data_IF_947521300693
#
_entry.id   IF_947521300693
#
_cell.length_a   1.000
_cell.length_b   1.000
_cell.length_c   1.000
_cell.angle_alpha   90.00
_cell.angle_beta   90.00
_cell.angle_gamma   90.00
#
_symmetry.space_group_name_H-M   'P 1'
#
loop_
_entity.id
_entity.type
_entity.pdbx_description
1 polymer ?
#
# COMPACT_ATOMS: atom_id res chain seq x y z
N UNK A 1 28.32 12.07 25.55
CA UNK A 1 27.35 13.26 25.28
C UNK A 1 26.24 12.52 24.15
N UNK A 2 25.02 12.24 24.69
CA UNK A 2 23.96 10.96 24.26
C UNK A 2 23.09 12.32 23.37
N UNK A 3 23.74 12.84 22.88
CA UNK A 3 22.54 13.77 21.90
C UNK A 3 21.04 12.82 20.35
N UNK A 4 20.58 12.57 21.74
CA UNK A 4 19.49 11.58 21.27
C UNK A 4 18.15 13.11 20.65
N UNK A 5 17.61 12.93 19.30
CA UNK A 5 16.90 13.80 18.58
C UNK A 5 15.38 13.46 19.32
N UNK A 6 14.75 14.08 20.26
CA UNK A 6 13.42 13.88 20.42
C UNK A 6 12.77 14.35 19.16
N UNK A 7 12.33 13.04 18.53
CA UNK A 7 11.29 13.86 17.82
C UNK A 7 9.70 13.19 18.16
N UNK A 8 8.75 14.78 18.55
CA UNK A 8 8.08 15.05 18.54
C UNK A 8 6.87 14.68 17.58
N UNK A 9 5.77 14.07 17.62
CA UNK A 9 4.53 14.24 16.71
C UNK A 9 4.14 15.51 16.31
N UNK A 10 4.60 15.60 15.34
CA UNK A 10 3.56 16.63 14.25
C UNK A 10 2.36 16.83 14.65
N UNK A 11 1.46 17.57 15.24
CA UNK A 11 -0.08 17.92 14.74
C UNK A 11 -0.81 17.40 13.49
N UNK A 12 -1.58 16.74 13.09
CA UNK A 12 -1.91 16.50 11.97
C UNK A 12 -2.64 17.65 11.51
N UNK A 13 -1.79 17.74 10.12
CA UNK A 13 -2.39 19.25 9.09
C UNK A 13 -3.32 18.82 8.37
N UNK A 14 -4.56 19.37 7.79
CA UNK A 14 -6.26 19.24 7.08
C UNK A 14 -5.28 19.66 5.70
N UNK A 15 -4.86 19.66 4.66
CA UNK A 15 -4.82 20.32 3.25
C UNK A 15 -5.88 20.47 2.37
N UNK A 16 -5.96 21.30 1.68
CA UNK A 16 -6.61 20.76 0.78
C UNK A 16 -5.88 21.13 -0.65
N UNK A 17 -5.95 19.90 -1.80
CA UNK A 17 -4.99 19.35 -2.70
C UNK A 17 -6.15 19.99 -3.60
N UNK A 18 -5.63 21.00 -4.81
CA UNK A 18 -6.31 21.20 -6.05
C UNK A 18 -5.76 20.32 -6.93
N UNK A 19 -6.48 19.60 -7.60
CA UNK A 19 -6.35 18.57 -8.76
C UNK A 19 -6.25 19.53 -9.95
N UNK A 20 -5.37 19.27 -10.67
CA UNK A 20 -5.54 20.22 -12.08
C UNK A 20 -6.45 19.22 -12.97
N UNK A 21 -7.00 19.75 -14.00
CA UNK A 21 -8.19 19.09 -14.45
C UNK A 21 -7.70 17.93 -15.66
N UNK A 22 -8.28 16.75 -15.58
CA UNK A 22 -7.42 15.32 -15.92
C UNK A 22 -6.66 14.17 -15.24
N UNK A 23 -6.32 14.94 -14.05
CA UNK A 23 -6.08 14.42 -12.81
C UNK A 23 -6.18 13.82 -11.70
N UNK A 24 -6.16 12.34 -12.04
CA UNK A 24 -7.07 11.73 -10.90
C UNK A 24 -6.44 11.20 -10.19
N UNK A 25 -4.98 11.06 -10.11
CA UNK A 25 -3.85 9.96 -9.47
C UNK A 25 -3.48 11.26 -8.42
N UNK A 26 -3.02 11.43 -7.11
CA UNK A 26 -2.72 11.87 -6.15
C UNK A 26 -1.36 10.82 -5.48
N UNK A 27 -0.30 11.36 -5.23
CA UNK A 27 0.64 10.79 -4.32
C UNK A 27 1.61 11.77 -3.30
N UNK A 28 1.59 10.90 -2.55
CA UNK A 28 2.41 11.99 -1.14
C UNK A 28 3.49 10.92 -0.72
N UNK A 29 4.59 11.02 -1.24
CA UNK A 29 5.93 10.43 -0.52
C UNK A 29 6.87 11.15 0.20
N UNK A 30 7.31 10.67 1.33
CA UNK A 30 8.29 11.28 2.34
C UNK A 30 9.60 11.51 1.82
N UNK A 31 10.01 12.85 1.56
CA UNK A 31 11.09 13.45 1.31
C UNK A 31 12.60 12.76 1.45
N UNK A 32 12.02 11.80 2.52
CA UNK A 32 13.81 10.88 3.10
C UNK A 32 13.44 9.27 3.10
N UNK A 33 12.10 8.52 2.98
CA UNK A 33 11.87 7.45 3.19
C UNK A 33 11.58 7.33 1.84
N UNK A 34 12.03 6.43 0.61
CA UNK A 34 11.22 6.32 -0.68
C UNK A 34 10.46 5.39 -0.64
N UNK A 35 9.96 4.79 0.39
CA UNK A 35 9.27 3.53 0.67
C UNK A 35 8.00 4.23 1.71
N UNK A 36 7.95 5.16 1.89
CA UNK A 36 7.04 5.86 2.27
C UNK A 36 6.31 6.67 1.86
N UNK A 37 5.08 5.95 0.94
CA UNK A 37 4.27 6.68 0.02
C UNK A 37 2.53 6.22 0.09
N UNK A 38 2.16 7.07 -0.19
CA UNK A 38 0.65 6.70 -0.25
C UNK A 38 0.10 7.54 -1.69
N UNK A 39 -0.92 6.47 -2.07
CA UNK A 39 -1.47 6.90 -3.67
C UNK A 39 -3.10 6.99 -2.93
N UNK A 40 -3.58 7.95 -3.70
CA UNK A 40 -5.40 7.97 -3.71
C UNK A 40 -6.05 8.24 -5.59
N UNK A 41 -6.63 7.46 -5.77
CA UNK A 41 -7.57 7.58 -7.31
C UNK A 41 -8.57 8.76 -6.55
N UNK A 42 -8.79 9.52 -7.99
CA UNK A 42 -10.76 10.30 -7.28
C UNK A 42 -11.52 9.80 -8.24
N UNK A 43 -12.55 9.76 -8.32
CA UNK A 43 -13.51 9.56 -8.63
C UNK A 43 -14.59 10.07 -8.41
N UNK A 44 -15.35 10.51 -9.31
CA UNK A 44 -16.52 12.07 -9.53
C UNK A 44 -17.71 10.45 -9.31
N UNK A 45 -18.21 9.88 -9.27
CA UNK A 45 -19.11 9.10 -8.73
C UNK A 45 -19.40 7.45 -7.51
N UNK A 46 -20.14 7.61 -7.38
CA UNK A 46 -20.53 6.56 -5.81
C UNK A 46 -19.52 5.46 -5.68
N UNK A 47 -19.73 5.25 -7.25
CA UNK A 47 -19.56 3.57 -7.73
C UNK A 47 -18.01 3.09 -7.82
N UNK A 48 -17.83 2.73 -6.87
CA UNK A 48 -16.27 1.89 -6.29
C UNK A 48 -16.14 1.14 -5.38
N UNK A 49 -15.24 0.46 -5.51
CA UNK A 49 -15.01 -0.77 -4.76
C UNK A 49 -13.41 -1.09 -4.00
N UNK A 50 -12.98 -1.39 -3.05
CA UNK A 50 -11.41 -1.87 -2.51
C UNK A 50 -11.85 -3.56 -2.83
N UNK A 51 -10.81 -4.52 -3.52
CA UNK A 51 -10.85 -5.60 -3.44
C UNK A 51 -10.58 -6.29 -2.25
N UNK A 52 -11.20 -7.17 -2.03
CA UNK A 52 -10.59 -7.99 -0.61
C UNK A 52 -9.54 -8.90 -0.93
N UNK A 53 -9.10 -9.53 0.13
CA UNK A 53 -7.52 -10.68 -0.32
C UNK A 53 -7.29 -11.50 -1.44
N UNK A 54 -8.93 -11.81 -1.59
CA UNK A 54 -9.12 -12.61 -2.58
C UNK A 54 -9.21 -12.13 -4.23
N UNK A 55 -9.34 -10.79 -4.20
CA UNK A 55 -9.43 -9.96 -5.36
C UNK A 55 -11.26 -9.49 -5.70
N UNK A 56 -12.15 -10.47 -5.17
CA UNK A 56 -13.27 -9.90 -4.83
C UNK A 56 -14.13 -8.62 -4.59
N UNK A 57 -14.80 -7.94 -5.18
CA UNK A 57 -15.11 -6.80 -5.07
C UNK A 57 -16.87 -6.85 -5.75
N UNK A 58 -17.33 -6.38 -5.05
CA UNK A 58 -18.99 -6.06 -5.20
C UNK A 58 -19.32 -4.19 -5.34
N UNK A 59 -20.44 -3.97 -6.02
CA UNK A 59 -20.61 -3.01 -6.16
C UNK A 59 -22.47 -2.72 -6.39
N UNK A 60 -22.58 -2.11 -5.22
CA UNK A 60 -23.85 -1.92 -5.16
C UNK A 60 -24.95 -1.13 -5.91
N UNK A 61 -26.37 -0.95 -5.88
CA UNK A 61 -27.21 -0.19 -6.63
C UNK A 61 -26.70 0.68 -7.67
N UNK A 62 -26.07 -0.11 -8.66
CA UNK A 62 -25.45 0.48 -10.13
C UNK A 62 -26.77 0.48 -11.10
N UNK A 63 -27.24 1.87 -11.67
CA UNK A 63 -28.60 2.09 -12.59
C UNK A 63 -28.18 1.45 -13.29
N UNK A 64 -29.34 0.77 -14.46
CA UNK A 64 -29.14 -0.23 -15.67
C UNK A 64 -28.76 0.60 -17.14
N UNK A 65 -27.31 0.71 -17.76
CA UNK A 65 -26.31 0.93 -18.22
C UNK A 65 -24.85 0.49 -18.94
N UNK A 66 -24.52 0.88 -19.79
CA UNK A 66 -23.39 0.64 -20.18
C UNK A 66 -21.98 1.00 -19.80
N UNK A 67 -21.47 0.76 -18.77
CA UNK A 67 -20.02 1.35 -18.00
C UNK A 67 -19.12 0.62 -18.69
N UNK A 68 -18.01 1.38 -18.25
CA UNK A 68 -16.61 0.56 -18.56
C UNK A 68 -15.93 0.85 -16.80
N UNK A 69 -15.57 -0.35 -16.38
CA UNK A 69 -14.72 -1.07 -14.94
C UNK A 69 -13.16 -1.02 -15.36
N UNK A 70 -12.90 -0.24 -14.68
CA UNK A 70 -11.42 -0.04 -14.60
C UNK A 70 -10.88 -0.27 -12.81
N UNK A 71 -9.75 -1.33 -13.50
CA UNK A 71 -9.01 -2.02 -12.25
C UNK A 71 -8.03 -1.03 -12.23
N UNK A 72 -7.34 -0.16 -10.91
CA UNK A 72 -6.29 0.77 -11.12
C UNK A 72 -5.42 0.05 -9.95
N UNK A 73 -4.13 0.05 -9.47
CA UNK A 73 -3.77 0.26 -8.38
C UNK A 73 -1.82 0.84 -8.64
N UNK A 74 -1.25 1.39 -7.66
CA UNK A 74 -0.15 2.12 -7.85
C UNK A 74 0.95 1.00 -8.49
N UNK A 75 0.89 0.25 -8.43
CA UNK A 75 1.84 -0.85 -9.21
C UNK A 75 1.80 -1.41 -10.32
N UNK A 76 0.29 -1.21 -10.72
CA UNK A 76 0.16 -1.65 -12.57
C UNK A 76 0.52 -0.50 -13.46
N UNK A 77 1.35 -1.28 -14.54
CA UNK A 77 1.99 -0.15 -15.62
C UNK A 77 0.80 0.15 -16.01
N UNK A 78 -0.49 -0.42 -16.23
CA UNK A 78 -1.51 0.53 -17.49
C UNK A 78 -2.93 -0.53 -16.27
N UNK A 79 -4.00 0.39 -16.39
CA UNK A 79 -4.97 0.43 -15.90
C UNK A 79 -5.92 -0.80 -16.83
N UNK A 80 -6.70 -1.51 -16.10
CA UNK A 80 -7.61 -2.67 -16.52
C UNK A 80 -9.10 -2.21 -17.18
N UNK A 81 -9.09 -1.87 -18.12
CA UNK A 81 -10.60 -2.03 -18.32
C UNK A 81 -11.04 -3.08 -19.47
N UNK A 82 -12.21 -3.28 -18.47
CA UNK A 82 -13.58 -3.67 -19.21
C UNK A 82 -14.98 -3.34 -19.50
N UNK A 83 -15.76 -3.30 -20.89
CA UNK A 83 -16.80 -2.76 -20.54
C UNK A 83 -18.03 -3.69 -20.23
N UNK A 84 -18.78 -3.92 -19.40
CA UNK A 84 -19.89 -4.56 -18.93
C UNK A 84 -21.69 -3.77 -19.02
N UNK A 85 -22.73 -4.60 -19.04
CA UNK A 85 -24.08 -3.55 -19.36
C UNK A 85 -24.60 -4.64 -18.24
N UNK A 86 -24.99 -3.69 -17.06
CA UNK A 86 -25.76 -3.83 -15.67
C UNK A 86 -27.83 -3.68 -16.56
N UNK A 87 -28.59 -4.33 -16.66
CA UNK A 87 -29.67 -4.91 -17.04
C UNK A 87 -30.61 -4.56 -15.67
N UNK A 88 -31.77 -3.79 -15.76
CA UNK A 88 -32.53 -3.50 -14.75
C UNK A 88 -32.68 -5.01 -14.04
N UNK A 89 -32.35 -4.84 -12.54
CA UNK A 89 -32.66 -5.55 -11.54
C UNK A 89 -31.72 -7.31 -11.64
N UNK A 90 -30.62 -7.23 -12.34
CA UNK A 90 -29.44 -7.95 -12.84
C UNK A 90 -28.04 -7.82 -12.45
N UNK A 91 -27.71 -8.60 -11.82
CA UNK A 91 -26.46 -8.41 -11.53
C UNK A 91 -25.56 -8.68 -12.50
N UNK A 92 -24.36 -8.07 -13.07
CA UNK A 92 -23.28 -8.07 -14.15
C UNK A 92 -22.41 -8.63 -13.35
N UNK A 93 -21.35 -9.40 -14.16
CA UNK A 93 -20.21 -10.01 -13.65
C UNK A 93 -19.15 -9.94 -14.43
N UNK A 94 -17.98 -8.88 -13.94
CA UNK A 94 -17.22 -8.67 -14.72
C UNK A 94 -15.56 -9.43 -13.99
N UNK A 95 -14.79 -10.13 -14.88
CA UNK A 95 -13.46 -11.09 -14.40
C UNK A 95 -12.06 -10.24 -15.12
N UNK A 96 -11.28 -9.90 -13.96
CA UNK A 96 -9.93 -9.49 -14.69
C UNK A 96 -9.14 -10.36 -14.64
N UNK A 97 -8.05 -10.91 -15.21
CA UNK A 97 -6.61 -11.55 -15.30
C UNK A 97 -5.81 -10.20 -15.32
N UNK A 98 -5.48 -9.64 -14.19
CA UNK A 98 -4.52 -8.48 -13.46
C UNK A 98 -3.23 -9.78 -13.65
N UNK A 99 -2.32 -9.49 -14.30
CA UNK A 99 -0.82 -9.65 -13.97
C UNK A 99 -0.12 -9.41 -12.66
N UNK A 100 0.34 -9.51 -12.10
CA UNK A 100 1.08 -9.42 -10.63
C UNK A 100 2.06 -8.65 -11.25
N UNK A 101 2.55 -7.71 -11.20
CA UNK A 101 3.64 -6.99 -11.60
C UNK A 101 4.77 -7.16 -11.32
N UNK A 102 5.45 -7.29 -11.89
CA UNK A 102 6.89 -8.48 -11.55
C UNK A 102 8.17 -7.27 -12.12
N UNK A 103 9.70 -7.15 -10.84
CA UNK A 103 10.26 -6.55 -10.54
C UNK A 103 10.52 -5.68 -9.39
N UNK A 104 11.05 -4.36 -9.57
CA UNK A 104 11.19 -4.34 -8.76
C UNK A 104 10.41 -3.04 -8.04
N UNK A 105 9.31 -2.93 -7.15
CA UNK A 105 8.39 -2.00 -7.07
C UNK A 105 8.56 -1.29 -6.59
N UNK A 106 9.64 -0.80 -5.63
CA UNK A 106 10.04 0.04 -4.99
C UNK A 106 11.57 0.43 -5.40
N UNK A 107 12.00 1.32 -5.49
CA UNK A 107 13.20 2.09 -5.27
C UNK A 107 13.79 1.18 -3.59
N UNK A 108 14.86 0.81 -3.36
CA UNK A 108 14.91 -0.04 -2.23
C UNK A 108 14.73 -1.51 -2.24
N UNK A 109 14.91 -2.45 -2.82
CA UNK A 109 14.61 -4.27 -2.31
C UNK A 109 15.09 -3.53 -0.92
N UNK A 110 13.33 -4.43 -0.33
CA UNK A 110 14.27 -5.27 0.83
C UNK A 110 14.79 -6.65 0.73
N UNK A 111 15.94 -7.26 0.94
CA UNK A 111 16.82 -7.55 0.99
C UNK A 111 16.14 -8.61 2.36
N UNK A 112 15.86 -10.01 1.99
CA UNK A 112 15.34 -10.85 3.07
C UNK A 112 16.36 -10.96 4.30
N UNK A 113 16.00 -9.75 4.72
CA UNK A 113 16.13 -9.02 6.51
C UNK A 113 15.59 -9.31 6.93
N UNK A 114 15.24 -10.74 7.92
CA UNK A 114 13.92 -10.67 9.06
C UNK A 114 14.37 -9.52 10.06
N UNK A 115 13.30 -8.53 10.02
CA UNK A 115 12.78 -7.89 10.98
C UNK A 115 13.64 -7.65 12.33
N UNK A 116 14.92 -7.11 12.11
CA UNK A 116 15.80 -7.39 13.80
C UNK A 116 15.65 -5.65 14.16
N UNK A 117 14.64 -4.97 14.90
CA UNK A 117 15.23 -3.97 15.20
C UNK A 117 16.16 -4.43 16.38
N UNK A 118 17.65 -4.06 16.20
CA UNK A 118 18.69 -3.95 17.09
C UNK A 118 19.86 -4.81 16.40
N UNK A 119 19.98 -5.33 14.99
CA UNK A 119 20.68 -6.47 14.06
C UNK A 119 21.27 -7.62 15.64
N UNK A 120 20.34 -8.10 15.84
CA UNK A 120 20.55 -9.37 16.62
C UNK A 120 20.03 -10.86 15.90
N UNK A 121 20.40 -11.15 14.95
CA UNK A 121 19.97 -12.14 14.16
C UNK A 121 19.57 -13.57 15.15
N UNK A 122 18.79 -14.09 15.28
CA UNK A 122 18.50 -16.08 15.91
C UNK A 122 19.36 -16.28 16.52
N UNK A 123 20.57 -16.31 15.45
CA UNK A 123 22.04 -17.26 15.49
C UNK A 123 22.46 -16.38 17.21
N UNK A 124 22.48 -15.14 17.53
CA UNK A 124 22.73 -14.29 18.41
C UNK A 124 22.41 -14.83 19.69
N UNK A 125 20.72 -15.42 19.65
CA UNK A 125 19.97 -15.18 20.94
C UNK A 125 20.39 -17.04 21.16
N UNK A 126 20.88 -17.71 20.41
CA UNK A 126 20.66 -18.99 21.09
C UNK A 126 22.36 -19.38 22.12
N UNK A 127 22.57 -18.56 22.28
CA UNK A 127 24.33 -18.72 22.69
C UNK A 127 24.34 -17.89 24.02
N UNK A 128 23.63 -18.51 25.07
CA UNK A 128 23.96 -18.29 26.35
C UNK A 128 25.84 -18.20 26.90
N UNK A 129 26.41 -17.18 27.09
CA UNK A 129 27.70 -17.12 27.66
C UNK A 129 27.99 -17.38 29.12
N UNK A 130 27.74 -17.97 29.86
CA UNK A 130 27.99 -17.77 31.43
C UNK A 130 29.38 -17.87 31.79
N UNK A 131 29.29 -16.67 32.05
CA UNK A 131 31.07 -16.02 32.98
C UNK A 131 31.05 -16.13 34.24
N UNK A 132 32.02 -16.56 35.28
CA UNK A 132 32.19 -17.13 36.15
C UNK A 132 33.15 -16.17 36.42
N UNK A 133 32.96 -15.42 37.62
CA UNK A 133 34.35 -14.44 38.10
C UNK A 133 34.16 -14.72 39.34
N UNK A 134 35.97 -15.20 39.65
CA UNK A 134 36.47 -15.30 40.73
C UNK A 134 36.47 -14.16 42.21
N UNK A 135 35.27 -14.02 42.81
CA UNK A 135 35.82 -13.15 43.99
C UNK A 135 36.91 -13.64 44.86
N UNK A 136 38.04 -13.04 44.74
CA UNK A 136 38.94 -12.90 45.57
C UNK A 136 38.58 -11.98 46.49
N UNK A 137 38.85 -11.58 48.22
CA UNK A 137 38.24 -11.27 49.21
C UNK A 137 39.74 -10.19 49.69
#
# INVERSE_FOLDING_TARGET
>A
SDHFHKHYEGIPMVQTVKMTKGRRIFTMQCGFHAYMESWALVVDHPYYAITDENGKFEIGDIPPGTYKVTIWHPYLHEAYEQVVTVKPKEAATAEFNVAAPTGRLYANQMVENAFVRYTITEDVQSQIVPTLEKQTY
#
